data_IF_132297733482
#
_entry.id   IF_132297733482
#
_cell.length_a   1.000
_cell.length_b   1.000
_cell.length_c   1.000
_cell.angle_alpha   90.00
_cell.angle_beta   90.00
_cell.angle_gamma   90.00
#
_symmetry.space_group_name_H-M   'P 1'
#
loop_
_entity.id
_entity.type
_entity.pdbx_description
1 polymer ?
#
# COMPACT_ATOMS: atom_id res chain seq x y z
N UNK A 1 22.82 -22.32 -9.42
CA UNK A 1 22.59 -21.17 -9.12
C UNK A 1 23.91 -20.73 -8.85
N UNK A 2 25.16 -19.86 -8.65
CA UNK A 2 25.99 -20.07 -7.38
C UNK A 2 25.96 -18.90 -6.57
N UNK A 3 25.40 -18.85 -5.98
CA UNK A 3 25.03 -17.60 -4.43
C UNK A 3 26.39 -17.65 -3.77
N UNK A 4 26.92 -16.28 -4.28
CA UNK A 4 28.23 -16.49 -3.66
C UNK A 4 28.12 -15.71 -2.24
N UNK A 5 28.74 -16.05 -0.96
CA UNK A 5 28.72 -15.35 0.07
C UNK A 5 29.15 -13.96 0.12
N UNK A 6 28.64 -12.77 0.55
CA UNK A 6 29.49 -11.56 0.51
C UNK A 6 28.60 -10.90 1.92
N UNK A 7 28.73 -10.99 2.94
CA UNK A 7 28.32 -10.68 3.89
C UNK A 7 28.49 -8.39 3.98
N UNK A 8 27.71 -7.92 3.52
CA UNK A 8 27.90 -6.31 2.99
C UNK A 8 27.68 -6.08 4.02
N UNK A 9 28.90 -5.84 5.02
CA UNK A 9 28.96 -4.86 5.94
C UNK A 9 29.57 -3.42 5.59
N UNK A 10 28.55 -2.68 6.21
CA UNK A 10 28.61 -0.90 6.32
C UNK A 10 28.31 -0.56 5.14
N UNK A 11 27.04 0.53 5.90
CA UNK A 11 26.80 1.66 5.13
C UNK A 11 27.19 3.31 5.93
N UNK A 12 27.88 3.79 5.95
CA UNK A 12 28.06 5.02 6.80
C UNK A 12 26.90 5.41 7.18
N UNK A 13 26.86 5.99 8.48
CA UNK A 13 25.71 6.40 9.41
C UNK A 13 25.43 7.72 8.72
N UNK A 14 24.54 8.35 8.21
CA UNK A 14 24.48 9.44 7.70
C UNK A 14 23.39 10.72 8.80
N UNK A 15 24.57 11.62 9.31
CA UNK A 15 23.62 12.65 10.24
C UNK A 15 23.48 13.33 9.05
N UNK A 16 22.54 14.10 9.52
CA UNK A 16 21.66 15.16 8.90
C UNK A 16 21.48 16.56 10.19
N UNK A 17 22.08 17.64 9.91
CA UNK A 17 22.24 19.18 10.40
C UNK A 17 20.94 19.60 9.51
N UNK A 18 20.64 20.76 10.54
CA UNK A 18 19.11 21.09 10.34
C UNK A 18 19.53 22.86 10.48
N UNK A 19 19.14 23.28 9.26
CA UNK A 19 18.81 24.74 9.10
C UNK A 19 18.06 25.34 7.90
N UNK A 20 17.16 25.83 7.18
CA UNK A 20 16.73 26.22 6.39
C UNK A 20 15.23 26.17 5.11
N UNK A 21 14.54 26.69 4.90
CA UNK A 21 13.58 26.08 3.70
C UNK A 21 14.04 25.50 2.44
N UNK A 22 14.82 25.71 1.96
CA UNK A 22 15.60 25.32 0.70
C UNK A 22 16.50 24.26 1.15
N UNK A 23 17.15 23.90 2.10
CA UNK A 23 17.69 22.61 2.67
C UNK A 23 16.50 21.59 2.79
N UNK A 24 15.31 22.26 3.75
CA UNK A 24 14.31 20.96 3.53
C UNK A 24 13.74 20.83 2.40
N UNK A 25 13.89 21.86 0.89
CA UNK A 25 13.76 20.75 -0.34
C UNK A 25 14.84 19.70 -0.51
N UNK A 26 16.24 20.12 -0.31
CA UNK A 26 17.24 18.97 -0.78
C UNK A 26 17.02 17.72 -0.08
N UNK A 27 16.91 17.98 1.25
CA UNK A 27 16.91 17.00 2.42
C UNK A 27 15.54 16.16 1.87
N UNK A 28 14.36 16.24 1.44
CA UNK A 28 13.16 15.50 1.30
C UNK A 28 13.85 14.76 0.34
N UNK A 29 14.31 15.60 -1.05
CA UNK A 29 14.97 15.14 -2.69
C UNK A 29 15.67 14.16 -2.27
N UNK A 30 16.86 14.49 -1.28
CA UNK A 30 18.12 13.36 -1.01
C UNK A 30 17.25 12.39 -0.20
N UNK A 31 15.90 12.44 0.19
CA UNK A 31 15.32 11.47 1.33
C UNK A 31 14.36 10.19 0.56
N UNK A 32 13.79 10.91 -0.53
CA UNK A 32 12.66 10.25 -1.51
C UNK A 32 14.41 9.16 -1.87
N UNK A 33 15.12 10.01 -2.45
CA UNK A 33 16.22 9.03 -3.34
C UNK A 33 16.79 8.00 -3.16
N UNK A 34 17.17 8.17 -1.59
CA UNK A 34 17.80 7.31 -0.44
C UNK A 34 16.67 6.23 -0.52
N UNK A 35 15.58 6.53 -0.40
CA UNK A 35 14.29 5.74 -0.55
C UNK A 35 14.12 4.74 -1.48
N UNK A 36 14.14 5.30 -2.68
CA UNK A 36 14.00 4.23 -3.79
C UNK A 36 14.98 3.79 -3.86
N UNK A 37 16.50 4.13 -3.98
CA UNK A 37 17.56 3.24 -4.20
C UNK A 37 17.68 2.17 -2.89
N UNK A 38 17.15 2.21 -1.85
CA UNK A 38 17.60 1.65 -0.70
C UNK A 38 16.37 0.24 -1.36
N UNK A 39 15.18 0.56 -1.80
CA UNK A 39 13.88 -0.27 -2.29
C UNK A 39 14.67 -1.34 -3.40
N UNK A 40 14.98 -0.64 -4.56
CA UNK A 40 15.66 -0.98 -5.55
C UNK A 40 16.85 -2.19 -5.32
N UNK A 41 17.65 -1.91 -4.37
CA UNK A 41 18.36 -2.63 -3.77
C UNK A 41 18.17 -4.24 -3.15
N UNK A 42 16.59 -4.15 -2.23
CA UNK A 42 16.83 -5.12 -1.61
C UNK A 42 15.46 -5.83 -2.13
N UNK A 43 14.78 -5.47 -3.51
CA UNK A 43 13.84 -6.48 -4.45
C UNK A 43 14.91 -6.92 -4.46
N UNK A 44 14.02 -8.45 -4.74
CA UNK A 44 14.64 -10.03 -5.15
C UNK A 44 15.65 -10.03 -4.00
N UNK A 45 15.68 -9.48 -2.62
CA UNK A 45 16.41 -10.25 -1.54
C UNK A 45 16.16 -11.62 -1.02
N UNK A 46 16.89 -12.24 -0.98
CA UNK A 46 16.76 -13.45 0.13
C UNK A 46 17.17 -13.21 1.53
N UNK A 47 15.75 -13.24 2.46
CA UNK A 47 16.46 -13.32 4.08
C UNK A 47 16.37 -14.27 4.66
N UNK A 48 17.24 -15.05 5.44
CA UNK A 48 17.09 -16.30 6.06
C UNK A 48 16.93 -15.95 7.33
N UNK A 49 16.19 -17.15 7.64
CA UNK A 49 15.76 -17.63 9.64
C UNK A 49 15.85 -18.93 9.72
N UNK A 50 17.69 -19.03 9.85
CA UNK A 50 17.65 -20.81 9.96
C UNK A 50 17.36 -21.14 8.72
N UNK A 51 17.00 -22.08 7.98
CA UNK A 51 16.57 -22.98 6.96
C UNK A 51 15.37 -22.65 6.75
N UNK A 52 14.76 -21.61 7.04
CA UNK A 52 13.55 -20.75 6.80
C UNK A 52 14.34 -19.75 5.68
N UNK A 53 13.79 -19.59 4.34
CA UNK A 53 13.82 -18.40 3.91
C UNK A 53 12.51 -17.72 3.25
N UNK A 54 12.58 -16.24 3.34
CA UNK A 54 12.43 -15.20 2.75
C UNK A 54 12.48 -14.65 1.29
N UNK A 55 12.12 -14.78 0.18
CA UNK A 55 12.74 -13.57 -0.83
C UNK A 55 11.19 -13.00 -1.26
N UNK A 56 11.54 -11.10 -1.04
CA UNK A 56 10.83 -10.42 -1.15
C UNK A 56 10.70 -9.67 -2.50
N UNK A 57 9.63 -10.03 -3.09
CA UNK A 57 9.06 -9.57 -4.10
C UNK A 57 8.62 -7.97 -4.54
N UNK A 58 7.83 -7.32 -3.21
CA UNK A 58 7.43 -6.00 -3.37
C UNK A 58 8.12 -5.22 -1.57
N UNK A 59 8.26 -4.14 -1.95
CA UNK A 59 8.43 -3.25 -0.61
C UNK A 59 7.81 -1.93 -0.47
N UNK A 60 7.11 -1.65 0.43
CA UNK A 60 6.69 -0.16 0.76
C UNK A 60 8.25 0.39 2.34
N UNK A 61 8.21 1.37 1.70
CA UNK A 61 9.51 2.24 2.35
C UNK A 61 8.60 3.43 3.28
N UNK A 62 9.22 3.30 4.46
CA UNK A 62 8.86 4.17 5.65
C UNK A 62 10.21 5.09 6.20
N UNK A 63 9.62 6.39 6.26
CA UNK A 63 10.88 7.10 6.88
C UNK A 63 10.45 7.31 8.40
N UNK A 64 10.84 6.81 9.68
CA UNK A 64 11.19 6.74 10.71
C UNK A 64 11.60 8.12 11.37
N UNK A 65 11.23 8.58 12.95
CA UNK A 65 11.68 9.76 13.56
C UNK A 65 11.76 10.98 12.87
N UNK A 66 11.09 11.23 11.70
CA UNK A 66 10.79 12.59 10.80
C UNK A 66 9.41 12.20 10.30
N UNK A 67 8.47 12.59 11.13
CA UNK A 67 6.98 13.07 10.91
C UNK A 67 6.69 14.21 9.94
N UNK A 68 7.36 15.31 9.66
CA UNK A 68 7.75 16.22 8.91
C UNK A 68 8.00 15.91 7.55
N UNK A 69 8.24 14.14 7.38
CA UNK A 69 8.85 13.40 6.05
C UNK A 69 8.13 12.42 5.72
N UNK A 70 8.04 11.91 6.62
CA UNK A 70 6.65 10.90 6.32
C UNK A 70 5.55 10.94 7.70
N UNK A 71 4.78 11.41 7.43
CA UNK A 71 3.41 11.41 8.55
C UNK A 71 2.73 9.74 8.38
N UNK A 72 3.23 8.80 7.35
CA UNK A 72 2.54 7.69 7.66
C UNK A 72 3.11 6.08 8.67
N UNK A 73 4.44 7.27 8.69
CA UNK A 73 5.53 5.80 9.19
C UNK A 73 5.43 6.01 10.91
N UNK A 74 5.54 4.98 11.58
CA UNK A 74 5.57 5.07 12.78
C UNK A 74 6.63 5.91 13.40
N UNK A 75 5.94 6.63 14.70
CA UNK A 75 7.21 7.62 15.34
C UNK A 75 7.49 7.13 16.30
N UNK A 76 7.87 6.33 16.75
CA UNK A 76 8.43 5.27 17.81
C UNK A 76 9.29 5.29 17.30
N UNK A 77 10.36 5.73 18.67
CA UNK A 77 11.55 5.81 18.53
C UNK A 77 12.49 4.46 18.25
N UNK A 78 12.72 3.73 17.36
CA UNK A 78 13.62 2.94 16.95
C UNK A 78 15.51 3.24 17.28
N UNK A 79 15.73 1.88 18.19
CA UNK A 79 17.51 2.41 18.40
C UNK A 79 18.15 2.08 16.98
N UNK A 80 18.82 3.05 16.18
CA UNK A 80 19.50 2.62 15.18
C UNK A 80 20.74 2.05 15.53
N UNK A 81 20.72 0.84 14.36
CA UNK A 81 21.53 -0.20 14.06
C UNK A 81 22.77 0.23 13.26
N UNK A 82 23.76 -0.80 13.21
CA UNK A 82 24.74 -0.10 12.21
C UNK A 82 24.58 -1.34 11.40
N UNK A 83 24.07 -1.78 10.91
CA UNK A 83 23.64 -2.97 10.11
C UNK A 83 22.54 -3.32 9.68
N UNK A 84 22.25 -3.16 8.58
CA UNK A 84 20.52 -3.86 8.01
C UNK A 84 19.96 -5.16 8.58
N UNK A 85 19.12 -4.53 9.46
CA UNK A 85 18.31 -6.07 10.25
C UNK A 85 17.05 -6.26 9.68
N UNK A 86 16.95 -7.79 9.44
CA UNK A 86 15.37 -8.15 8.77
C UNK A 86 14.72 -8.44 10.65
N UNK A 87 13.81 -7.97 10.12
CA UNK A 87 12.37 -8.41 11.56
C UNK A 87 11.45 -9.31 11.05
N UNK A 88 11.21 -10.66 11.40
CA UNK A 88 9.35 -10.90 11.40
C UNK A 88 8.89 -9.82 12.59
N UNK A 89 8.12 -9.50 12.73
CA UNK A 89 7.00 -8.85 13.98
C UNK A 89 5.80 -9.47 13.84
N UNK A 90 5.48 -10.03 15.15
CA UNK A 90 3.92 -10.57 15.04
C UNK A 90 3.55 -9.46 15.58
N UNK A 91 2.21 -9.14 14.91
CA UNK A 91 1.49 -8.17 15.27
C UNK A 91 0.25 -8.71 15.46
N UNK A 92 -0.99 -7.99 16.53
CA UNK A 92 -1.97 -8.76 16.54
C UNK A 92 -3.05 -7.57 15.81
N UNK A 93 -4.27 -7.69 15.17
CA UNK A 93 -5.91 -7.26 15.00
C UNK A 93 -6.58 -7.76 14.93
N UNK A 94 -7.64 -7.06 15.61
CA UNK A 94 -9.45 -8.00 15.99
C UNK A 94 -9.32 -9.12 16.18
N UNK A 95 -7.88 -9.55 17.14
CA UNK A 95 -7.72 -10.92 18.15
C UNK A 95 -7.00 -11.80 17.10
N UNK A 96 -6.63 -11.76 15.93
CA UNK A 96 -6.31 -11.95 15.22
C UNK A 96 -4.73 -11.72 14.79
N UNK A 97 -3.44 -12.67 15.24
CA UNK A 97 -2.23 -12.66 14.94
C UNK A 97 -1.93 -12.71 13.40
N UNK A 98 -1.15 -11.45 13.01
CA UNK A 98 0.06 -11.50 11.81
C UNK A 98 0.92 -11.35 11.52
N UNK A 99 1.80 -11.48 10.55
CA UNK A 99 3.44 -11.74 10.84
C UNK A 99 3.87 -10.88 9.55
N UNK A 100 4.57 -9.34 9.72
CA UNK A 100 4.95 -8.78 8.85
C UNK A 100 6.93 -8.79 8.57
N UNK A 101 7.16 -8.83 7.42
CA UNK A 101 8.67 -8.64 7.71
C UNK A 101 9.33 -7.33 6.99
N UNK A 102 10.14 -6.74 8.34
CA UNK A 102 10.59 -5.24 7.72
C UNK A 102 11.99 -5.45 7.61
N UNK A 103 13.01 -4.70 6.78
CA UNK A 103 14.46 -4.56 6.93
C UNK A 103 14.23 -2.99 7.36
N UNK A 104 15.54 -2.73 8.10
CA UNK A 104 15.61 -1.34 8.63
C UNK A 104 16.68 -1.72 8.14
N UNK A 105 16.87 0.04 7.78
CA UNK A 105 18.69 0.42 7.28
C UNK A 105 18.29 1.97 7.98
N UNK A 106 19.18 2.09 9.29
CA UNK A 106 19.33 3.39 9.92
C UNK A 106 17.75 3.58 10.40
N UNK A 107 17.30 4.83 9.86
CA UNK A 107 15.77 5.05 9.89
C UNK A 107 14.71 4.60 9.16
N UNK A 108 15.22 4.11 8.09
CA UNK A 108 14.27 3.35 7.43
C UNK A 108 13.82 1.65 7.14
N UNK A 109 12.31 2.03 7.69
CA UNK A 109 11.65 0.78 7.22
C UNK A 109 11.82 0.77 5.89
N UNK A 110 11.88 -0.83 5.20
CA UNK A 110 11.30 -1.39 4.25
C UNK A 110 10.53 -2.76 4.31
N UNK A 111 9.10 -1.89 4.58
CA UNK A 111 8.29 -3.41 4.68
C UNK A 111 7.73 -4.49 3.37
N UNK A 112 8.35 -5.48 4.19
CA UNK A 112 7.82 -6.61 2.68
C UNK A 112 6.31 -6.51 2.89
N UNK A 113 5.71 -6.61 1.29
CA UNK A 113 4.65 -6.35 1.03
C UNK A 113 4.48 -7.08 0.36
N UNK A 114 5.18 -8.22 -0.51
CA UNK A 114 4.53 -9.13 -1.51
C UNK A 114 6.28 -9.96 -1.31
N UNK A 115 6.08 -11.38 -1.73
CA UNK A 115 7.19 -12.34 -1.94
C UNK A 115 6.80 -13.72 -1.83
N UNK A 116 7.74 -14.62 -2.15
CA UNK A 116 8.03 -16.38 -0.99
C UNK A 116 8.29 -16.41 -0.23
N UNK A 117 8.35 -17.47 0.12
CA UNK A 117 8.83 -18.14 0.93
C UNK A 117 8.65 -19.34 1.21
N UNK A 118 9.54 -19.74 2.21
CA UNK A 118 9.93 -21.73 1.93
C UNK A 118 11.06 -22.04 2.59
N UNK A 119 11.25 -23.60 3.10
CA UNK A 119 12.31 -24.13 4.04
C UNK A 119 12.94 -24.50 2.81
N UNK A 120 14.43 -25.02 3.16
CA UNK A 120 15.08 -25.57 2.36
C UNK A 120 15.77 -26.80 2.12
N UNK A 121 15.01 -27.63 2.99
CA UNK A 121 14.58 -28.87 2.50
C UNK A 121 13.25 -29.25 2.18
N UNK A 122 12.28 -28.46 2.17
CA UNK A 122 11.21 -28.69 0.97
C UNK A 122 11.12 -28.38 -0.52
N UNK A 123 10.54 -28.34 -1.27
CA UNK A 123 10.61 -28.25 -2.59
C UNK A 123 9.57 -26.82 -2.28
N UNK A 124 8.57 -27.24 -1.70
CA UNK A 124 7.63 -26.32 -1.82
C UNK A 124 7.57 -24.81 -1.56
N UNK A 125 7.05 -23.62 -1.85
CA UNK A 125 7.33 -22.57 -2.01
C UNK A 125 5.90 -21.83 -1.83
N UNK A 126 5.80 -21.06 -0.87
CA UNK A 126 4.27 -20.25 -1.26
C UNK A 126 4.48 -19.02 -1.41
N UNK A 127 3.83 -17.97 -2.08
CA UNK A 127 3.75 -16.55 -2.80
C UNK A 127 2.74 -16.00 -1.53
N UNK A 128 2.97 -15.22 -1.10
CA UNK A 128 2.41 -13.83 -0.40
C UNK A 128 1.89 -12.91 -0.46
N UNK A 129 1.03 -11.72 -1.29
CA UNK A 129 1.15 -10.79 -1.40
C UNK A 129 -0.50 -9.83 -0.09
N UNK A 130 0.57 -8.18 0.17
CA UNK A 130 0.24 -7.94 1.50
C UNK A 130 0.93 -8.17 2.56
N UNK A 131 1.17 -7.32 3.28
CA UNK A 131 2.10 -7.24 4.38
C UNK A 131 2.49 -8.18 5.35
N UNK A 132 1.20 -9.04 5.35
CA UNK A 132 1.36 -10.67 6.54
C UNK A 132 1.41 -11.93 5.34
N UNK A 133 2.72 -12.28 6.42
CA UNK A 133 3.02 -13.72 5.31
C UNK A 133 2.03 -14.46 6.04
N UNK A 134 1.83 -15.51 5.64
CA UNK A 134 0.59 -16.54 5.55
C UNK A 134 2.07 -17.68 6.13
N UNK A 135 0.92 -18.59 7.11
CA UNK A 135 1.44 -19.80 7.59
C UNK A 135 3.15 -20.36 7.88
N UNK A 136 3.48 -19.18 8.65
CA UNK A 136 5.03 -18.98 9.04
C UNK A 136 5.08 -20.45 10.44
N UNK A 137 6.04 -21.06 10.08
CA UNK A 137 6.60 -22.09 11.00
C UNK A 137 6.12 -21.91 12.45
N UNK A 138 5.86 -22.53 13.49
CA UNK A 138 5.98 -22.30 15.21
C UNK A 138 6.71 -21.61 15.40
N UNK A 139 8.31 -21.44 15.11
CA UNK A 139 9.47 -20.73 16.12
C UNK A 139 9.21 -19.51 15.15
N UNK A 140 8.68 -18.94 14.02
CA UNK A 140 8.82 -17.67 13.18
C UNK A 140 7.50 -16.77 13.85
N UNK A 141 6.71 -17.62 14.72
CA UNK A 141 5.43 -16.80 15.22
C UNK A 141 5.38 -16.28 16.15
N UNK A 142 7.00 -15.56 16.61
CA UNK A 142 7.37 -14.61 17.32
C UNK A 142 8.15 -13.59 16.76
N UNK A 143 8.30 -12.39 17.66
CA UNK A 143 9.37 -11.79 16.63
C UNK A 143 10.83 -12.46 16.55
N UNK A 144 11.17 -12.32 15.40
CA UNK A 144 12.42 -12.96 15.13
C UNK A 144 13.95 -12.01 13.95
N UNK A 145 14.87 -12.24 14.59
CA UNK A 145 15.52 -11.31 13.76
C UNK A 145 16.61 -11.74 13.05
N UNK A 146 17.44 -11.44 11.84
CA UNK A 146 18.70 -11.81 10.96
C UNK A 146 19.12 -10.74 10.24
N UNK A 147 20.53 -11.37 10.29
CA UNK A 147 21.67 -10.14 9.28
C UNK A 147 21.96 -10.76 8.66
N UNK A 148 21.66 -12.31 8.30
CA UNK A 148 21.43 -12.90 6.84
C UNK A 148 20.69 -12.59 5.45
N UNK A 149 21.40 -11.71 4.98
CA UNK A 149 19.95 -10.82 3.41
C UNK A 149 20.86 -10.71 2.50
N UNK A 150 21.08 -11.85 1.75
CA UNK A 150 21.26 -12.30 0.22
C UNK A 150 20.62 -11.00 -0.73
N UNK A 151 21.74 -9.95 -1.05
CA UNK A 151 21.22 -9.25 -1.87
C UNK A 151 22.22 -9.61 -3.71
N UNK A 152 21.26 -9.37 -4.69
CA UNK A 152 21.85 -8.92 -5.92
C UNK A 152 22.85 -8.41 -6.21
N UNK A 153 23.82 -9.07 -6.80
CA UNK A 153 24.91 -8.21 -7.28
C UNK A 153 24.91 -6.76 -8.18
N UNK A 154 23.34 -7.02 -9.25
CA UNK A 154 22.86 -5.85 -9.70
C UNK A 154 21.68 -5.83 -9.25
N UNK A 155 21.19 -4.58 -8.75
CA UNK A 155 19.94 -4.48 -8.14
C UNK A 155 18.63 -4.84 -9.79
N UNK A 156 17.35 -4.92 -9.19
CA UNK A 156 16.93 -5.83 -10.13
C UNK A 156 15.84 -4.65 -10.47
N UNK A 157 15.45 -4.87 -11.72
CA UNK A 157 14.29 -3.93 -12.51
C UNK A 157 13.48 -3.59 -11.39
N UNK A 158 13.04 -2.41 -11.05
CA UNK A 158 11.40 -2.11 -10.20
C UNK A 158 11.03 -1.30 -10.62
N UNK A 159 9.55 -1.13 -10.74
CA UNK A 159 8.02 -0.21 -11.13
C UNK A 159 8.06 -0.16 -9.34
N UNK A 160 7.73 1.34 -9.59
CA UNK A 160 7.25 2.23 -8.47
C UNK A 160 6.01 2.96 -8.03
N UNK A 161 5.22 2.91 -7.54
CA UNK A 161 4.17 2.95 -7.08
C UNK A 161 3.55 3.69 -6.10
N UNK A 162 2.59 4.08 -5.27
CA UNK A 162 2.37 4.69 -4.31
C UNK A 162 2.04 3.73 -3.17
N UNK A 163 2.19 3.84 -1.47
CA UNK A 163 2.26 3.04 -1.07
C UNK A 163 1.08 2.17 -0.48
N UNK A 164 1.05 0.80 0.24
CA UNK A 164 -0.32 0.27 0.71
C UNK A 164 -0.37 0.71 2.10
N UNK A 165 -1.09 2.14 2.45
CA UNK A 165 -1.30 2.33 3.46
C UNK A 165 -2.66 2.30 3.52
N UNK A 166 -3.37 2.37 4.53
CA UNK A 166 -4.50 2.56 5.26
C UNK A 166 -4.94 3.67 5.38
N UNK A 167 -4.23 4.60 5.72
CA UNK A 167 -4.56 6.05 5.82
C UNK A 167 -4.20 7.49 4.63
N UNK A 168 -4.53 6.99 3.75
CA UNK A 168 -4.63 7.79 2.54
C UNK A 168 -4.71 9.22 2.54
N UNK A 169 -5.59 9.62 3.42
CA UNK A 169 -5.59 11.19 4.20
C UNK A 169 -4.08 12.01 4.57
N UNK A 170 -2.95 11.24 5.03
CA UNK A 170 -1.76 11.37 5.48
C UNK A 170 -1.27 11.86 4.12
N UNK A 171 0.09 12.89 4.46
CA UNK A 171 1.03 13.59 3.42
C UNK A 171 1.58 12.82 2.32
N UNK A 172 1.93 12.14 3.35
CA UNK A 172 3.42 11.13 2.80
C UNK A 172 2.77 10.21 2.18
N UNK A 173 1.16 9.72 1.92
CA UNK A 173 0.40 8.87 1.33
C UNK A 173 0.71 8.93 -0.56
N UNK A 174 0.78 10.18 -1.05
CA UNK A 174 1.12 9.99 -2.54
C UNK A 174 2.26 10.03 -2.82
N UNK A 175 2.99 9.63 -1.88
CA UNK A 175 4.68 9.03 -2.14
C UNK A 175 4.81 7.68 -3.01
N UNK A 176 5.15 7.67 -4.07
CA UNK A 176 5.74 6.72 -4.49
C UNK A 176 6.83 6.20 -3.99
N UNK A 177 6.52 5.32 -3.46
CA UNK A 177 7.66 4.60 -2.04
C UNK A 177 7.30 3.36 -2.01
N UNK A 178 6.32 2.92 -3.07
CA UNK A 178 6.30 1.16 -3.35
C UNK A 178 6.95 0.38 -4.10
N UNK A 179 7.61 -0.61 -4.15
CA UNK A 179 8.37 -1.12 -5.54
C UNK A 179 8.40 -2.43 -5.65
N UNK A 180 8.08 -2.95 -6.76
CA UNK A 180 7.65 -4.10 -7.07
C UNK A 180 8.59 -4.67 -8.41
N UNK A 181 9.32 -6.00 -7.92
CA UNK A 181 9.99 -6.41 -8.75
C UNK A 181 9.38 -6.62 -10.42
N UNK A 182 9.93 -5.98 -11.63
CA UNK A 182 9.07 -6.31 -13.16
C UNK A 182 9.12 -7.28 -13.80
N UNK A 183 9.82 -8.71 -13.06
CA UNK A 183 9.74 -9.92 -13.70
C UNK A 183 8.29 -10.69 -12.70
N UNK A 184 8.39 -10.18 -11.88
CA UNK A 184 7.00 -10.68 -10.65
C UNK A 184 5.90 -10.17 -11.01
N UNK A 185 6.10 -8.42 -12.08
CA UNK A 185 4.75 -8.21 -12.23
C UNK A 185 4.11 -8.35 -13.50
N UNK A 186 5.36 -8.92 -13.95
CA UNK A 186 5.05 -9.59 -15.55
C UNK A 186 4.16 -10.86 -15.29
N UNK A 187 4.36 -11.36 -14.25
CA UNK A 187 3.76 -12.73 -13.82
C UNK A 187 2.79 -12.70 -13.12
N UNK A 188 1.95 -11.63 -12.74
CA UNK A 188 1.13 -10.97 -12.19
C UNK A 188 1.01 -11.07 -10.38
N UNK A 189 2.08 -11.41 -9.51
CA UNK A 189 2.49 -11.51 -8.54
C UNK A 189 3.24 -9.94 -7.54
N UNK A 190 2.07 -9.30 -7.63
CA UNK A 190 2.11 -8.30 -7.02
C UNK A 190 1.20 -7.17 -6.46
N UNK A 191 1.55 -6.27 -5.42
CA UNK A 191 0.05 -6.30 -4.54
C UNK A 191 -0.89 -5.37 -5.60
N UNK A 192 -2.23 -5.29 -5.23
CA UNK A 192 -3.48 -4.67 -5.77
C UNK A 192 -3.01 -3.17 -4.81
N UNK A 193 -2.60 -2.34 -5.89
CA UNK A 193 -2.94 -1.01 -5.24
C UNK A 193 -3.98 -0.23 -5.12
N UNK A 194 -4.25 0.34 -3.70
CA UNK A 194 -5.64 0.79 -3.48
C UNK A 194 -6.25 1.88 -4.39
N UNK A 195 -5.45 2.62 -4.70
CA UNK A 195 -5.76 4.14 -5.21
C UNK A 195 -5.42 3.88 -7.40
N UNK A 196 -5.34 2.50 -7.52
CA UNK A 196 -5.34 2.35 -8.65
C UNK A 196 -5.82 0.51 -8.93
N UNK A 197 -7.20 0.65 -8.08
CA UNK A 197 -7.47 -0.81 -8.12
C UNK A 197 -7.65 -1.22 -9.42
N UNK A 198 -8.19 -0.86 -10.22
CA UNK A 198 -8.55 -1.52 -11.89
C UNK A 198 -7.77 -1.54 -13.19
N UNK A 199 -5.98 -0.83 -12.41
CA UNK A 199 -5.09 -1.16 -13.29
C UNK A 199 -4.18 -2.81 -12.78
N UNK A 200 -5.15 -3.39 -11.47
CA UNK A 200 -4.50 -4.61 -11.54
C UNK A 200 -5.02 -5.84 -12.21
N UNK A 201 -5.00 -6.79 -12.71
CA UNK A 201 -5.56 -7.36 -13.49
C UNK A 201 -6.91 -8.63 -12.59
N UNK A 202 -6.10 -8.69 -11.48
CA UNK A 202 -6.93 -9.07 -9.96
C UNK A 202 -7.83 -8.58 -9.91
N UNK A 203 -7.61 -6.67 -10.25
CA UNK A 203 -9.07 -6.00 -9.49
C UNK A 203 -10.35 -5.95 -10.22
N UNK A 204 -10.46 -6.25 -11.20
CA UNK A 204 -12.01 -6.39 -12.01
C UNK A 204 -12.84 -5.21 -11.79
N UNK A 205 -13.88 -5.40 -12.29
CA UNK A 205 -14.81 -4.14 -12.80
C UNK A 205 -15.65 -3.46 -12.00
N UNK A 206 -15.39 -3.83 -10.37
CA UNK A 206 -16.10 -3.44 -9.15
C UNK A 206 -16.45 -2.23 -9.60
N UNK A 207 -18.11 -1.29 -9.74
CA UNK A 207 -18.13 -0.31 -9.72
C UNK A 207 -17.40 0.66 -7.81
N UNK A 208 -18.32 -0.03 -7.23
CA UNK A 208 -17.66 0.44 -5.51
C UNK A 208 -16.50 0.47 -5.50
N UNK A 209 -15.49 -0.57 -5.99
CA UNK A 209 -13.94 -0.31 -5.86
C UNK A 209 -13.47 0.73 -6.84
N UNK A 210 -14.30 0.67 -7.72
CA UNK A 210 -13.34 1.82 -9.10
C UNK A 210 -13.66 3.40 -8.03
N UNK A 211 -14.99 3.55 -7.25
CA UNK A 211 -15.32 4.68 -6.77
C UNK A 211 -14.68 4.95 -5.45
N UNK A 212 -14.22 4.09 -5.15
CA UNK A 212 -13.64 4.02 -3.85
C UNK A 212 -11.92 4.48 -4.39
N UNK A 213 -11.18 4.01 -5.44
CA UNK A 213 -10.06 4.00 -5.56
C UNK A 213 -9.86 5.44 -6.08
N UNK A 214 -10.88 5.48 -6.66
CA UNK A 214 -10.76 7.23 -7.29
C UNK A 214 -10.95 8.41 -6.09
N UNK A 215 -11.45 8.24 -5.84
CA UNK A 215 -11.44 8.90 -4.06
C UNK A 215 -10.59 8.53 -3.14
N UNK A 216 -9.92 7.37 -2.70
CA UNK A 216 -8.34 7.69 -2.18
C UNK A 216 -7.38 8.03 -3.45
N UNK A 217 -7.42 8.52 -4.78
CA UNK A 217 -6.13 8.85 -5.44
C UNK A 217 -6.62 10.34 -5.48
N UNK A 218 -7.41 11.11 -5.36
CA UNK A 218 -7.84 12.41 -5.46
C UNK A 218 -7.48 12.44 -3.74
N UNK A 219 -7.59 12.13 -2.68
CA UNK A 219 -6.97 12.62 -0.90
C UNK A 219 -5.38 12.00 -1.28
N UNK A 220 -5.30 11.56 -1.58
CA UNK A 220 -3.80 11.25 -1.59
C UNK A 220 -2.75 12.26 -3.01
N UNK A 221 -3.28 12.66 -3.81
CA UNK A 221 -2.84 13.52 -5.04
C UNK A 221 -3.34 15.25 -4.33
N UNK A 222 -4.32 14.85 -3.53
CA UNK A 222 -5.19 16.09 -3.03
C UNK A 222 -5.61 17.40 -4.24
N UNK A 223 -5.63 16.62 -5.26
CA UNK A 223 -6.40 17.16 -6.57
C UNK A 223 -8.00 16.20 -6.79
N UNK A 224 -9.27 17.18 -7.29
CA UNK A 224 -10.07 16.56 -7.74
C UNK A 224 -10.27 16.66 -9.21
N UNK A 225 -9.89 15.80 -10.13
CA UNK A 225 -9.94 15.51 -11.71
C UNK A 225 -11.89 15.98 -11.60
N UNK A 226 -12.62 17.23 -12.39
CA UNK A 226 -13.98 17.18 -12.81
C UNK A 226 -14.63 16.38 -13.67
N UNK A 227 -13.55 15.75 -14.56
CA UNK A 227 -13.44 14.73 -15.92
C UNK A 227 -13.81 13.48 -15.22
N UNK A 228 -12.22 13.41 -14.53
CA UNK A 228 -12.81 12.05 -13.42
C UNK A 228 -14.03 11.57 -12.92
N UNK A 229 -14.17 12.70 -11.69
CA UNK A 229 -15.70 12.65 -11.40
C UNK A 229 -16.85 12.60 -12.12
N UNK A 230 -17.02 13.15 -13.25
CA UNK A 230 -18.03 12.56 -13.88
C UNK A 230 -17.99 11.19 -14.54
N UNK A 231 -16.60 10.72 -14.94
CA UNK A 231 -16.96 9.49 -15.21
C UNK A 231 -17.19 8.51 -13.99
N UNK A 232 -16.75 8.61 -12.91
CA UNK A 232 -17.08 8.19 -11.58
C UNK A 232 -18.68 7.93 -11.69
N UNK A 233 -19.25 9.40 -11.54
CA UNK A 233 -21.13 9.67 -11.53
C UNK A 233 -21.19 8.85 -12.90
N UNK A 234 -21.36 8.39 -14.03
CA UNK A 234 -21.12 7.33 -15.45
C UNK A 234 -21.31 6.29 -14.20
N UNK A 235 -20.50 5.96 -14.35
CA UNK A 235 -19.69 4.49 -13.83
C UNK A 235 -21.21 3.98 -12.43
N UNK A 236 -21.29 4.87 -11.34
CA UNK A 236 -22.20 4.82 -10.57
C UNK A 236 -23.46 4.67 -11.05
N UNK A 237 -24.20 5.00 -11.71
CA UNK A 237 -25.15 5.21 -12.45
C UNK A 237 -25.04 3.64 -13.46
N UNK A 238 -24.44 3.03 -13.44
CA UNK A 238 -24.31 1.54 -14.20
C UNK A 238 -24.40 0.84 -13.19
N UNK A 239 -24.70 0.95 -11.82
CA UNK A 239 -25.01 -0.28 -10.88
C UNK A 239 -26.44 -0.07 -10.73
N UNK A 240 -26.96 -1.47 -11.11
CA UNK A 240 -28.94 -1.57 -11.00
C UNK A 240 -29.54 -1.09 -10.02
N UNK A 241 -28.74 -1.08 -8.35
CA UNK A 241 -29.19 -0.33 -7.50
C UNK A 241 -29.22 1.54 -7.41
N UNK A 242 -28.36 1.68 -8.10
CA UNK A 242 -28.75 3.28 -8.12
C UNK A 242 -29.39 3.62 -9.62
N UNK A 243 -29.57 3.18 -10.49
CA UNK A 243 -30.66 3.26 -11.57
C UNK A 243 -32.08 3.37 -11.00
N UNK A 244 -32.45 2.27 -10.72
CA UNK A 244 -33.20 2.46 -9.89
C UNK A 244 -34.04 3.84 -8.88
N UNK A 245 -33.01 4.01 -7.88
CA UNK A 245 -33.29 5.27 -6.96
C UNK A 245 -32.77 6.38 -8.37
N UNK A 246 -32.57 6.61 -9.39
CA UNK A 246 -32.20 8.16 -9.84
C UNK A 246 -33.74 7.92 -11.04
N UNK A 247 -34.25 6.79 -11.25
CA UNK A 247 -35.07 6.62 -12.44
C UNK A 247 -36.08 7.93 -12.40
N UNK A 248 -36.48 8.53 -13.16
CA UNK A 248 -37.53 10.21 -13.36
C UNK A 248 -36.39 11.35 -12.80
N UNK A 249 -35.63 11.02 -12.26
CA UNK A 249 -34.58 12.09 -11.77
C UNK A 249 -34.23 13.06 -12.79
N UNK A 250 -34.26 14.97 -12.77
CA UNK A 250 -34.29 15.50 -13.76
C UNK A 250 -32.41 15.80 -13.79
N UNK A 251 -31.90 15.87 -12.64
CA UNK A 251 -30.68 16.39 -12.43
C UNK A 251 -29.96 15.18 -11.65
N UNK A 252 -28.53 14.47 -11.97
CA UNK A 252 -28.47 13.14 -10.87
C UNK A 252 -26.99 13.95 -10.68
N UNK A 253 -26.76 14.21 -9.46
CA UNK A 253 -25.19 13.88 -8.96
C UNK A 253 -24.65 12.46 -7.93
N UNK A 254 -23.78 12.72 -6.81
CA UNK A 254 -23.75 11.87 -6.25
C UNK A 254 -24.33 12.35 -4.74
N UNK A 255 -24.56 13.77 -4.79
CA UNK A 255 -25.28 14.25 -3.58
C UNK A 255 -27.27 13.13 -3.51
N UNK A 256 -27.36 13.61 -4.58
CA UNK A 256 -28.75 12.77 -4.79
C UNK A 256 -28.77 11.37 -4.52
N UNK A 257 -27.79 10.50 -5.09
CA UNK A 257 -27.45 9.12 -5.35
C UNK A 257 -27.45 9.02 -3.56
N UNK A 258 -26.51 9.58 -2.73
CA UNK A 258 -26.27 9.59 -1.22
C UNK A 258 -27.87 9.46 -0.85
N UNK A 259 -28.79 10.45 -0.74
CA UNK A 259 -29.81 10.82 0.10
C UNK A 259 -30.64 9.31 -0.36
N UNK A 260 -31.02 9.04 -1.75
CA UNK A 260 -31.73 7.76 -2.32
C UNK A 260 -31.40 6.63 -1.23
N UNK A 261 -29.93 6.32 -1.33
CA UNK A 261 -29.31 5.24 -0.85
C UNK A 261 -29.37 4.88 0.50
N UNK A 262 -29.37 6.16 0.97
CA UNK A 262 -30.13 6.57 3.14
C UNK A 262 -31.24 5.80 3.22
N UNK A 263 -32.13 6.25 2.67
CA UNK A 263 -33.04 6.32 3.12
C UNK A 263 -33.94 4.44 2.84
N UNK A 264 -33.22 3.71 1.42
CA UNK A 264 -33.03 2.09 0.92
C UNK A 264 -32.57 1.37 1.63
N UNK A 265 -33.04 0.16 2.46
CA UNK A 265 -32.25 -0.87 2.98
C UNK A 265 -31.28 -1.30 2.32
N UNK A 266 -31.10 -1.76 1.21
CA UNK A 266 -31.07 -2.66 0.57
C UNK A 266 -29.34 -2.65 0.12
N UNK A 267 -28.64 -1.63 0.18
CA UNK A 267 -27.45 -1.03 0.02
C UNK A 267 -26.03 -1.72 0.60
N UNK A 268 -25.27 -2.12 -0.18
CA UNK A 268 -24.11 -2.92 0.82
C UNK A 268 -23.27 -1.66 1.46
N UNK A 269 -22.85 -1.69 3.45
CA UNK A 269 -22.29 -0.67 4.00
C UNK A 269 -20.83 0.19 2.75
N UNK A 270 -19.84 -0.67 2.06
CA UNK A 270 -19.33 -0.33 0.95
C UNK A 270 -19.85 0.19 0.36
N UNK A 271 -20.89 -0.03 -0.28
CA UNK A 271 -21.29 1.24 -1.53
C UNK A 271 -22.20 2.32 -0.82
N UNK A 272 -22.62 2.61 0.50
CA UNK A 272 -23.12 3.63 1.24
C UNK A 272 -21.91 4.44 1.47
N UNK A 273 -20.68 4.15 1.83
CA UNK A 273 -19.26 4.86 2.05
C UNK A 273 -18.85 5.26 1.00
N UNK A 274 -18.69 4.27 -0.21
CA UNK A 274 -17.83 5.00 -1.28
C UNK A 274 -19.08 6.09 -1.92
N UNK A 275 -20.48 5.92 -2.11
CA UNK A 275 -21.01 7.24 -2.39
C UNK A 275 -20.96 8.42 -1.76
N UNK A 276 -21.15 8.15 -0.45
CA UNK A 276 -20.80 9.22 0.47
C UNK A 276 -19.62 10.22 0.36
N UNK A 277 -18.54 9.59 -0.24
CA UNK A 277 -16.92 9.54 -0.31
C UNK A 277 -16.89 10.37 -1.61
N UNK A 278 -17.59 10.47 -2.60
CA UNK A 278 -17.81 10.87 -3.83
C UNK A 278 -18.48 12.23 -3.84
N UNK A 279 -19.92 11.87 -2.98
CA UNK A 279 -20.62 13.46 -2.81
C UNK A 279 -19.86 14.75 -2.03
N UNK A 280 -18.79 14.17 -0.83
CA UNK A 280 -18.03 14.54 -0.33
C UNK A 280 -17.27 15.27 -1.46
N UNK A 281 -16.57 14.39 -2.74
CA UNK A 281 -15.34 15.12 -3.09
C UNK A 281 -16.19 16.05 -4.41
N UNK A 282 -17.79 15.93 -4.59
CA UNK A 282 -18.53 17.09 -5.83
C UNK A 282 -19.00 17.97 -5.18
N UNK A 283 -19.21 18.46 -4.04
CA UNK A 283 -19.43 19.96 -3.30
C UNK A 283 -18.07 20.19 -3.15
N UNK A 284 -16.47 19.59 -4.17
CA UNK A 284 -15.39 20.84 -3.92
C UNK A 284 -14.57 20.40 -4.96
N UNK A 285 -15.18 20.11 -5.95
CA UNK A 285 -15.14 19.68 -7.39
C UNK A 285 -14.78 21.01 -7.95
N UNK A 286 -13.73 21.43 -8.69
CA UNK A 286 -13.35 22.68 -9.38
C UNK A 286 -12.78 23.83 -8.08
N UNK A 287 -12.74 23.19 -6.92
CA UNK A 287 -11.83 24.06 -6.02
C UNK A 287 -10.75 23.79 -5.94
N UNK A 288 -9.64 25.20 -5.78
CA UNK A 288 -8.06 24.87 -5.86
C UNK A 288 -7.54 23.78 -4.59
N UNK A 289 -6.08 23.50 -4.17
CA UNK A 289 -6.04 22.51 -3.10
C UNK A 289 -5.93 23.46 -1.66
N UNK A 290 -6.22 24.47 -1.80
CA UNK A 290 -6.88 25.45 -0.55
C UNK A 290 -7.74 24.74 0.04
N UNK A 291 -8.94 24.32 -0.80
CA UNK A 291 -10.62 24.11 -0.33
C UNK A 291 -10.40 22.95 0.49
N UNK A 292 -9.31 22.09 0.29
CA UNK A 292 -9.30 20.60 0.96
C UNK A 292 -8.72 20.91 2.56
N UNK A 293 -8.05 22.10 2.76
CA UNK A 293 -7.83 21.72 4.18
C UNK A 293 -9.05 22.33 5.21
N UNK A 294 -10.01 22.73 4.75
CA UNK A 294 -11.08 22.91 5.81
C UNK A 294 -12.12 22.11 6.16
N UNK A 295 -11.90 20.65 5.07
CA UNK A 295 -12.26 19.38 5.08
C UNK A 295 -11.67 18.40 5.47
N UNK A 296 -10.28 18.65 5.61
CA UNK A 296 -9.11 17.63 5.22
C UNK A 296 -9.57 16.60 6.58
N UNK A 297 -9.76 16.69 7.56
CA UNK A 297 -10.44 15.59 8.63
C UNK A 297 -11.74 14.83 8.51
N UNK A 298 -12.60 15.65 8.00
CA UNK A 298 -13.57 14.72 6.86
C UNK A 298 -13.24 13.99 6.25
N UNK A 299 -12.33 13.99 5.24
CA UNK A 299 -11.85 13.03 4.45
C UNK A 299 -11.41 12.37 4.79
N UNK A 300 -10.37 12.33 5.83
CA UNK A 300 -9.65 11.20 6.86
C UNK A 300 -10.31 10.32 7.16
N UNK A 301 -11.35 10.76 7.86
CA UNK A 301 -12.44 10.04 8.54
C UNK A 301 -13.47 9.14 7.77
N UNK A 302 -13.51 9.87 6.48
CA UNK A 302 -14.56 8.94 5.40
C UNK A 302 -13.47 8.09 4.71
N UNK A 303 -12.55 8.49 4.52
CA UNK A 303 -11.24 7.50 3.91
C UNK A 303 -10.99 6.10 5.02
N UNK A 304 -11.24 6.55 6.39
CA UNK A 304 -11.30 5.42 7.07
C UNK A 304 -12.59 4.68 7.02
N UNK A 305 -13.24 5.14 7.11
CA UNK A 305 -15.32 4.35 7.11
C UNK A 305 -14.73 3.56 5.91
N UNK A 306 -14.55 4.24 4.91
CA UNK A 306 -14.46 3.24 3.44
C UNK A 306 -13.99 2.13 3.28
N UNK A 307 -12.23 1.98 3.70
CA UNK A 307 -11.56 1.05 4.12
C UNK A 307 -12.37 -0.21 5.26
N UNK A 308 -12.93 0.42 6.12
CA UNK A 308 -13.45 -0.41 7.39
C UNK A 308 -14.88 -1.00 6.54
N UNK A 309 -15.82 -0.42 5.97
CA UNK A 309 -16.72 -1.17 5.38
C UNK A 309 -16.73 -2.11 4.26
N UNK A 310 -15.42 -2.16 4.28
CA UNK A 310 -15.20 -3.79 2.93
C UNK A 310 -14.40 -3.19 1.90
N UNK A 311 -13.76 -1.96 1.73
CA UNK A 311 -12.85 -2.25 0.26
C UNK A 311 -11.23 -2.32 0.83
N UNK A 312 -11.01 -2.60 2.15
CA UNK A 312 -9.92 -3.22 2.51
C UNK A 312 -10.15 -4.70 2.27
N UNK A 313 -11.49 -5.33 2.38
CA UNK A 313 -11.16 -6.88 2.40
C UNK A 313 -11.54 -7.36 0.80
N UNK A 314 -12.12 -6.11 0.10
CA UNK A 314 -12.36 -6.55 -1.57
C UNK A 314 -10.62 -6.20 -2.39
N UNK A 315 -9.71 -5.34 -1.64
CA UNK A 315 -8.23 -5.75 -1.55
C UNK A 315 -7.73 -7.10 -1.37
N UNK A 316 -7.69 -7.14 -0.12
CA UNK A 316 -7.20 -8.71 0.32
C UNK A 316 -7.91 -10.00 -0.61
N UNK A 317 -9.17 -9.95 -0.67
CA UNK A 317 -9.30 -10.92 -2.12
C UNK A 317 -9.00 -11.21 -2.95
N UNK A 318 -8.77 -9.76 -3.65
CA UNK A 318 -7.93 -9.38 -4.99
C UNK A 318 -6.45 -10.30 -5.45
N UNK A 319 -6.08 -8.93 -3.88
CA UNK A 319 -4.29 -10.18 -3.65
C UNK A 319 -4.59 -11.93 -3.50
N UNK A 320 -5.51 -12.28 -2.81
CA UNK A 320 -5.68 -13.80 -2.53
C UNK A 320 -5.48 -14.65 -4.10
N UNK A 321 -6.30 -13.52 -4.88
CA UNK A 321 -6.54 -14.40 -6.40
C UNK A 321 -5.58 -14.11 -7.27
N UNK A 322 -4.73 -13.35 -7.08
CA UNK A 322 -3.17 -12.91 -7.87
C UNK A 322 -2.49 -14.24 -7.39
N UNK A 323 -2.23 -14.19 -6.01
CA UNK A 323 -1.45 -15.57 -5.53
C UNK A 323 -1.95 -16.57 -5.92
N UNK A 324 -3.31 -16.89 -5.93
CA UNK A 324 -4.11 -18.19 -6.74
C UNK A 324 -3.81 -19.05 -7.69
N UNK A 325 -3.88 -17.49 -9.15
CA UNK A 325 -3.15 -17.33 -10.03
C UNK A 325 -1.89 -17.50 -10.07
N UNK A 326 -0.82 -16.90 -9.76
CA UNK A 326 0.45 -17.02 -9.77
C UNK A 326 1.26 -18.69 -9.58
N UNK A 327 0.39 -19.31 -8.54
CA UNK A 327 0.78 -20.39 -8.14
C UNK A 327 0.68 -21.78 -8.90
N UNK A 328 -0.78 -21.12 -9.87
CA UNK A 328 -1.45 -22.19 -10.42
C UNK A 328 -0.23 -22.31 -11.93
N UNK A 329 0.09 -21.07 -12.14
CA UNK A 329 1.12 -21.32 -13.57
C UNK A 329 2.73 -21.70 -12.93
N UNK A 330 3.34 -21.33 -11.54
CA UNK A 330 4.26 -21.57 -11.32
C UNK A 330 4.59 -22.49 -10.52
N UNK A 331 3.53 -23.07 -9.93
CA UNK A 331 3.47 -24.49 -8.75
C UNK A 331 3.76 -25.56 -9.32
#
# INVERSE_FOLDING_TARGET
MTLRRRVIRRYPTIYYCHSGSLQLRKENTHAITLTLDLIRRYIESVVMFGNYWIMITSIDGFFHSRPSLDDCADTSKRKMTRFTEAIIHCKAKHGKAYYELSLFVGNLELLTVGGLHGHEAKPDKAAFLGSSIPNLPFDLQKERRSTEIYIKKHPAITSFSNRHVRQYGKFAAGYKWSGSSDRFISDGLYPVNPINYTEHPAGGASVVAQLASFFLQCLASRSIDKDGLERMLFIACTAPVVKKLIDNKKIISFNVINRGISADGHVSRCMKAAISAMALLETRAGCGTAAFLPVLQKMKDTCLNLMDSGYAAKLKTANSNAVRLYNRNHG
#
